data_IF_829911284976
#
_entry.id   IF_829911284976
#
_cell.length_a   1.000
_cell.length_b   1.000
_cell.length_c   1.000
_cell.angle_alpha   90.00
_cell.angle_beta   90.00
_cell.angle_gamma   90.00
#
_symmetry.space_group_name_H-M   'P 1'
#
loop_
_entity.id
_entity.type
_entity.pdbx_description
1 polymer ?
#
# COMPACT_ATOMS: atom_id res chain seq x y z
N UNK A 1 45.96 -25.32 -31.23
CA UNK A 1 45.75 -24.24 -31.76
C UNK A 1 44.29 -23.86 -31.32
N UNK A 2 44.20 -23.04 -30.70
CA UNK A 2 43.15 -21.97 -30.03
C UNK A 2 42.20 -21.43 -30.64
N UNK A 3 40.58 -21.57 -30.40
CA UNK A 3 39.57 -21.32 -30.78
C UNK A 3 39.10 -20.58 -29.44
N UNK A 4 39.02 -19.81 -29.49
CA UNK A 4 38.61 -18.00 -28.25
C UNK A 4 37.21 -18.22 -28.84
N UNK A 5 36.62 -17.84 -27.38
CA UNK A 5 35.31 -17.73 -26.58
C UNK A 5 35.10 -15.69 -27.23
N UNK A 6 34.13 -15.99 -27.98
CA UNK A 6 33.31 -14.81 -28.37
C UNK A 6 32.00 -14.61 -27.21
N UNK A 7 32.29 -13.37 -26.52
CA UNK A 7 31.84 -12.45 -25.62
C UNK A 7 30.41 -12.10 -26.81
N UNK A 8 29.33 -12.01 -26.05
CA UNK A 8 28.48 -11.70 -26.62
C UNK A 8 27.63 -10.31 -25.39
N UNK A 9 28.13 -9.40 -25.47
CA UNK A 9 27.64 -8.26 -24.71
C UNK A 9 26.14 -8.18 -24.91
N UNK A 10 25.70 -8.03 -23.54
CA UNK A 10 24.31 -7.95 -23.30
C UNK A 10 24.48 -5.52 -23.25
N UNK A 11 23.63 -5.60 -24.18
CA UNK A 11 23.81 -4.21 -24.50
C UNK A 11 22.64 -3.63 -23.70
N UNK A 12 22.74 -2.94 -23.31
CA UNK A 12 21.88 -1.95 -22.03
C UNK A 12 20.84 -1.16 -23.16
N UNK A 13 19.33 -1.16 -22.76
CA UNK A 13 18.78 -0.18 -23.57
C UNK A 13 18.58 0.97 -22.15
N UNK A 14 19.02 2.16 -22.70
CA UNK A 14 18.96 3.19 -22.17
C UNK A 14 17.24 3.83 -22.46
N UNK A 15 16.25 3.80 -21.43
CA UNK A 15 15.40 4.88 -21.29
C UNK A 15 15.50 6.36 -22.26
N UNK A 16 14.86 6.47 -22.92
CA UNK A 16 13.91 7.85 -23.07
C UNK A 16 14.29 9.04 -22.34
N UNK A 17 15.17 10.23 -22.23
CA UNK A 17 15.16 11.23 -21.82
C UNK A 17 13.99 12.44 -21.33
N UNK A 18 12.92 11.99 -21.87
CA UNK A 18 11.99 12.74 -22.20
C UNK A 18 10.25 12.47 -21.85
N UNK A 19 9.95 11.55 -21.04
CA UNK A 19 8.61 11.15 -20.80
C UNK A 19 8.07 12.36 -19.74
N UNK A 20 8.78 13.05 -18.98
CA UNK A 20 8.30 14.36 -18.25
C UNK A 20 8.13 14.98 -18.71
N UNK A 21 7.21 15.54 -19.55
CA UNK A 21 6.33 17.26 -19.96
C UNK A 21 5.00 17.14 -19.54
N UNK A 22 4.77 17.69 -18.71
CA UNK A 22 3.36 18.09 -18.03
C UNK A 22 3.04 19.03 -18.79
N UNK A 23 2.35 19.06 -19.29
CA UNK A 23 1.74 20.31 -20.42
C UNK A 23 0.40 20.75 -19.35
N UNK A 24 0.65 22.03 -18.87
CA UNK A 24 -0.10 22.67 -17.78
C UNK A 24 -0.95 23.75 -18.96
N UNK A 25 -2.29 23.04 -19.03
CA UNK A 25 -3.77 24.42 -19.75
C UNK A 25 -4.31 24.18 -18.29
N UNK A 26 -4.37 25.63 -18.11
CA UNK A 26 -5.37 26.19 -17.30
C UNK A 26 -6.94 25.99 -17.33
N UNK A 27 -7.27 25.30 -16.09
CA UNK A 27 -9.05 25.20 -16.39
C UNK A 27 -9.65 26.41 -15.16
N UNK A 28 -10.54 27.29 -16.37
CA UNK A 28 -10.42 28.45 -15.57
C UNK A 28 -11.73 27.84 -14.31
N UNK A 29 -11.83 28.68 -13.15
CA UNK A 29 -12.62 28.34 -12.01
C UNK A 29 -13.85 29.44 -12.40
N UNK A 30 -15.10 29.12 -12.53
CA UNK A 30 -16.46 29.76 -12.39
C UNK A 30 -16.87 29.88 -10.92
N UNK A 31 -16.36 30.83 -10.32
CA UNK A 31 -17.18 31.37 -9.06
C UNK A 31 -18.58 31.42 -8.68
N UNK A 32 -18.95 30.68 -7.67
CA UNK A 32 -20.11 30.13 -7.49
C UNK A 32 -20.76 31.59 -5.94
N UNK A 33 -21.17 32.18 -6.22
CA UNK A 33 -21.57 33.35 -5.17
C UNK A 33 -22.26 32.86 -3.93
N UNK A 34 -21.50 33.72 -2.64
CA UNK A 34 -22.57 33.97 -1.21
C UNK A 34 -23.93 33.58 -1.29
N UNK A 35 -24.18 32.83 -0.18
CA UNK A 35 -25.89 32.84 0.04
C UNK A 35 -26.17 33.91 1.12
N UNK A 36 -27.36 33.96 1.24
CA UNK A 36 -28.17 34.26 2.33
C UNK A 36 -29.54 35.35 2.03
N UNK A 37 -30.35 35.67 3.24
CA UNK A 37 -31.26 34.48 3.37
C UNK A 37 -32.69 34.76 3.33
N UNK A 38 -33.72 33.55 3.94
CA UNK A 38 -34.51 33.20 3.81
C UNK A 38 -35.97 34.74 3.76
N UNK A 39 -37.23 34.38 2.96
CA UNK A 39 -38.06 34.21 3.05
C UNK A 39 -39.17 34.18 2.45
N UNK A 40 -40.62 33.42 2.35
CA UNK A 40 -42.11 33.63 2.21
C UNK A 40 -42.19 32.63 1.06
N UNK A 41 -43.12 31.28 1.07
CA UNK A 41 -44.62 31.52 0.82
C UNK A 41 -44.92 31.10 -0.69
N UNK A 42 -45.55 30.02 -0.56
CA UNK A 42 -46.55 29.47 -1.42
C UNK A 42 -47.39 29.27 -2.77
N UNK A 43 -46.68 28.40 -3.74
CA UNK A 43 -48.21 27.93 -4.48
C UNK A 43 -47.64 26.94 -5.35
N UNK A 44 -48.95 26.13 -5.60
CA UNK A 44 -48.77 25.11 -6.85
C UNK A 44 -48.67 24.96 -8.31
N UNK A 45 -47.91 23.94 -9.17
CA UNK A 45 -48.76 23.06 -10.15
C UNK A 45 -47.93 22.23 -11.07
N UNK A 46 -48.13 21.45 -11.12
CA UNK A 46 -47.45 20.31 -12.48
C UNK A 46 -46.86 20.97 -13.34
N UNK A 47 -45.49 19.88 -13.36
CA UNK A 47 -45.44 19.17 -14.77
C UNK A 47 -44.03 18.36 -14.89
N UNK A 48 -43.92 17.38 -15.50
CA UNK A 48 -42.77 17.21 -16.53
C UNK A 48 -41.48 16.14 -15.82
N UNK A 49 -41.77 14.67 -15.62
CA UNK A 49 -40.97 13.73 -15.49
C UNK A 49 -39.54 14.44 -16.31
N UNK A 50 -38.15 14.46 -15.70
CA UNK A 50 -37.11 13.81 -16.33
C UNK A 50 -36.27 12.78 -15.56
N UNK A 51 -36.09 12.03 -16.19
CA UNK A 51 -34.63 10.80 -15.94
C UNK A 51 -33.66 11.20 -15.88
N UNK A 52 -33.30 11.75 -14.70
CA UNK A 52 -31.48 12.10 -14.40
C UNK A 52 -31.02 10.95 -13.96
N UNK A 53 -30.04 10.66 -14.49
CA UNK A 53 -29.08 9.46 -13.78
C UNK A 53 -27.76 9.86 -13.39
N UNK A 54 -28.30 9.75 -11.99
CA UNK A 54 -26.98 10.24 -10.83
C UNK A 54 -26.05 9.40 -11.14
N UNK A 55 -24.69 9.57 -11.80
CA UNK A 55 -23.60 9.14 -11.86
C UNK A 55 -22.99 9.24 -10.30
N UNK A 56 -22.98 7.86 -9.40
CA UNK A 56 -22.21 7.94 -8.53
C UNK A 56 -20.90 8.07 -8.14
N UNK A 57 -20.28 9.40 -8.31
CA UNK A 57 -18.47 9.22 -8.22
C UNK A 57 -18.49 8.83 -6.86
N UNK A 58 -17.47 7.83 -7.33
CA UNK A 58 -17.64 7.35 -6.02
C UNK A 58 -15.91 8.33 -5.38
N UNK A 59 -15.63 7.76 -3.83
CA UNK A 59 -14.96 8.71 -3.10
C UNK A 59 -13.43 8.75 -3.98
N UNK A 60 -13.00 10.22 -4.40
CA UNK A 60 -12.18 10.74 -4.97
C UNK A 60 -11.34 11.14 -3.91
N UNK A 61 -9.84 10.59 -3.96
CA UNK A 61 -8.68 10.68 -2.87
C UNK A 61 -8.61 12.65 -2.58
N UNK A 62 -9.69 12.81 -2.01
CA UNK A 62 -9.93 14.59 -1.54
C UNK A 62 -8.42 15.61 -1.31
N UNK A 63 -7.90 15.19 -1.35
CA UNK A 63 -6.29 15.78 -1.23
C UNK A 63 -5.61 16.62 -3.03
N UNK A 64 -6.26 16.56 -3.69
CA UNK A 64 -5.66 16.75 -4.69
C UNK A 64 -4.67 16.01 -5.89
N UNK A 65 -4.12 15.13 -5.09
CA UNK A 65 -2.91 14.31 -5.71
C UNK A 65 -3.78 12.88 -6.31
N UNK A 66 -4.89 12.90 -6.65
CA UNK A 66 -5.53 12.35 -7.22
C UNK A 66 -5.18 10.68 -7.10
N UNK A 67 -5.21 9.61 -8.04
CA UNK A 67 -4.71 8.35 -7.77
C UNK A 67 -2.70 8.08 -7.13
N UNK A 68 -2.64 9.08 -6.20
CA UNK A 68 -1.23 8.66 -5.68
C UNK A 68 -0.88 8.44 -4.08
N UNK A 69 -0.11 7.42 -4.10
CA UNK A 69 -0.14 7.23 -2.30
C UNK A 69 1.01 7.81 -1.96
N UNK A 70 0.98 8.12 -0.82
CA UNK A 70 2.48 8.99 0.14
C UNK A 70 2.51 8.04 1.27
N UNK A 71 3.37 6.82 1.32
CA UNK A 71 3.81 5.88 2.50
C UNK A 71 5.44 5.57 2.62
N UNK A 72 5.73 5.50 3.86
CA UNK A 72 6.47 5.55 4.45
C UNK A 72 6.74 3.86 5.35
N UNK A 73 7.49 2.65 4.89
CA UNK A 73 7.63 1.35 5.26
C UNK A 73 9.02 1.40 6.46
N UNK A 74 8.59 0.75 7.51
CA UNK A 74 9.63 0.37 8.47
C UNK A 74 9.55 -1.30 8.48
N UNK A 75 10.74 -1.95 8.56
CA UNK A 75 11.29 -3.42 9.42
C UNK A 75 10.80 -3.32 10.62
N UNK A 76 10.04 -4.35 11.13
CA UNK A 76 10.22 -4.45 12.39
C UNK A 76 10.83 -5.49 13.49
N UNK A 77 11.94 -5.26 13.89
CA UNK A 77 12.20 -6.20 14.43
C UNK A 77 12.06 -7.02 15.99
N UNK A 78 11.49 -5.99 17.05
CA UNK A 78 10.47 -6.80 17.66
C UNK A 78 9.49 -6.32 17.51
N UNK A 79 8.06 -7.09 17.64
CA UNK A 79 7.25 -6.59 17.68
C UNK A 79 6.09 -6.18 18.48
N UNK A 80 5.56 -5.10 18.36
CA UNK A 80 5.21 -4.35 19.48
C UNK A 80 3.63 -5.04 20.21
N UNK A 81 3.72 -6.09 20.53
CA UNK A 81 2.50 -7.11 20.86
C UNK A 81 1.53 -6.01 21.78
N UNK A 82 1.52 -5.13 22.54
CA UNK A 82 0.49 -4.25 23.21
C UNK A 82 -0.28 -3.10 21.84
N UNK A 83 0.30 -3.25 20.76
CA UNK A 83 -0.30 -2.14 20.03
C UNK A 83 -0.74 -3.27 18.81
N UNK A 84 -1.11 -4.85 18.88
CA UNK A 84 -1.50 -5.60 18.10
C UNK A 84 -3.43 -5.88 18.95
N UNK A 85 -3.84 -5.60 17.59
CA UNK A 85 -5.63 -5.52 17.65
C UNK A 85 -5.55 -7.23 18.00
N UNK A 86 -7.20 -7.56 19.06
CA UNK A 86 -7.19 -9.27 19.04
C UNK A 86 -8.08 -9.18 17.78
N UNK A 87 -8.62 -8.66 17.48
CA UNK A 87 -9.10 -9.07 15.93
C UNK A 87 -8.65 -8.22 15.16
N UNK A 88 -7.80 -8.78 14.16
CA UNK A 88 -7.21 -8.08 12.92
C UNK A 88 -8.04 -8.39 11.73
N UNK A 89 -7.33 -7.69 10.51
CA UNK A 89 -7.91 -7.75 9.56
C UNK A 89 -7.12 -8.78 8.84
N UNK A 90 -7.96 -10.12 8.17
CA UNK A 90 -6.58 -11.04 7.66
C UNK A 90 -6.56 -10.44 5.97
N UNK A 91 -5.72 -10.46 5.48
CA UNK A 91 -5.66 -9.95 3.60
C UNK A 91 -4.87 -11.24 3.42
N UNK A 92 -5.36 -11.54 2.24
CA UNK A 92 -5.27 -12.08 1.07
C UNK A 92 -4.83 -11.61 -0.33
N UNK A 93 -3.88 -11.40 -0.73
CA UNK A 93 -3.61 -11.08 -2.06
C UNK A 93 -2.27 -11.51 -3.34
N UNK A 94 -3.39 -11.73 -4.54
CA UNK A 94 -2.22 -12.03 -5.41
C UNK A 94 -1.52 -11.36 -6.51
N UNK A 95 -0.99 -11.75 -7.02
CA UNK A 95 -0.32 -10.89 -7.96
C UNK A 95 -0.57 -11.79 -9.21
N UNK A 96 -0.78 -10.71 -10.87
CA UNK A 96 -1.47 -10.98 -11.71
C UNK A 96 -0.63 -10.53 -12.45
N UNK A 97 0.10 -9.28 -12.29
CA UNK A 97 1.34 -8.73 -12.76
C UNK A 97 1.91 -8.42 -11.91
N UNK A 98 3.49 -8.94 -12.19
CA UNK A 98 4.83 -7.26 -11.16
C UNK A 98 6.00 -7.79 -12.06
N UNK A 99 6.27 -6.38 -12.37
CA UNK A 99 7.16 -6.27 -13.27
C UNK A 99 7.63 -4.86 -13.49
N UNK A 100 9.22 -4.30 -13.48
CA UNK A 100 9.58 -3.43 -13.54
C UNK A 100 8.84 -2.20 -12.56
N UNK A 101 8.69 -2.24 -11.44
CA UNK A 101 8.05 -1.64 -10.67
C UNK A 101 6.20 -0.94 -10.41
N UNK A 102 5.88 -2.23 -11.93
CA UNK A 102 4.64 -2.28 -12.41
C UNK A 102 4.09 -3.43 -11.28
N UNK A 103 2.45 -3.51 -11.00
CA UNK A 103 2.20 -4.47 -10.38
C UNK A 103 0.47 -4.70 -10.67
N UNK A 104 -0.21 -5.72 -11.45
CA UNK A 104 -1.82 -6.13 -11.07
C UNK A 104 -1.91 -6.95 -9.80
N UNK A 105 -2.72 -6.11 -8.61
CA UNK A 105 -2.91 -7.20 -7.98
C UNK A 105 -4.49 -7.39 -7.47
N UNK A 106 -4.88 -8.38 -6.66
CA UNK A 106 -6.20 -8.57 -6.72
C UNK A 106 -6.11 -8.86 -4.83
N UNK A 107 -6.91 -8.09 -4.01
CA UNK A 107 -6.63 -8.53 -2.45
C UNK A 107 -8.22 -9.14 -2.25
N UNK A 108 -8.27 -9.96 -1.58
CA UNK A 108 -9.70 -10.71 -0.26
C UNK A 108 -9.34 -10.10 1.05
N UNK A 109 -10.15 -9.41 1.32
CA UNK A 109 -9.95 -9.04 3.12
C UNK A 109 -11.07 -9.76 4.07
N UNK A 110 -11.23 -10.58 5.19
CA UNK A 110 -11.99 -10.61 6.11
C UNK A 110 -11.46 -9.73 7.57
N UNK A 111 -12.28 -8.93 7.78
CA UNK A 111 -12.09 -8.49 9.21
C UNK A 111 -12.37 -8.39 10.32
N UNK A 112 -11.81 -8.36 11.20
CA UNK A 112 -12.46 -8.87 12.46
C UNK A 112 -11.89 -10.68 13.36
N UNK A 113 -10.96 -11.37 12.21
CA UNK A 113 -11.28 -12.30 12.16
C UNK A 113 -10.13 -12.95 13.62
N UNK A 114 -10.48 -13.89 14.06
CA UNK A 114 -9.77 -14.50 15.59
C UNK A 114 -9.03 -15.71 15.44
N UNK A 115 -8.14 -16.33 15.51
CA UNK A 115 -7.76 -17.41 15.84
C UNK A 115 -6.65 -18.16 14.94
N UNK A 116 -6.53 -17.51 13.66
CA UNK A 116 -5.71 -17.47 12.78
C UNK A 116 -4.35 -17.81 13.01
N UNK A 117 -4.05 -19.12 12.23
CA UNK A 117 -2.87 -19.88 12.41
C UNK A 117 -2.16 -19.20 11.20
N UNK A 118 -0.83 -18.12 11.83
CA UNK A 118 -0.18 -17.66 10.81
C UNK A 118 1.00 -18.52 9.91
N UNK A 119 1.00 -19.67 9.98
CA UNK A 119 1.98 -20.87 9.71
C UNK A 119 1.37 -21.72 8.64
N UNK A 120 0.21 -21.88 8.47
CA UNK A 120 -0.55 -22.12 6.88
C UNK A 120 -0.38 -21.19 6.11
N UNK A 121 -0.24 -21.78 4.55
CA UNK A 121 0.28 -20.97 3.23
C UNK A 121 -1.02 -19.78 2.92
N UNK A 122 -0.69 -19.32 2.07
CA UNK A 122 -1.90 -18.39 2.11
C UNK A 122 -3.04 -18.77 1.48
N UNK A 123 -2.81 -19.87 0.59
CA UNK A 123 -4.25 -20.36 0.28
C UNK A 123 -4.69 -20.86 1.13
N UNK A 124 -4.09 -21.66 2.02
CA UNK A 124 -5.01 -22.45 3.18
C UNK A 124 -5.33 -21.46 3.79
N UNK A 125 -5.21 -20.65 4.51
CA UNK A 125 -5.53 -19.30 5.37
C UNK A 125 -6.54 -18.80 4.50
N UNK A 126 -7.03 -18.27 3.44
CA UNK A 126 -7.90 -18.06 2.32
C UNK A 126 -8.78 -18.60 2.54
N UNK A 127 -8.74 -20.19 2.58
CA UNK A 127 -9.68 -21.37 2.38
C UNK A 127 -10.40 -21.20 3.95
N UNK A 128 -9.41 -21.20 4.82
CA UNK A 128 -10.32 -21.11 6.07
C UNK A 128 -10.87 -20.19 6.40
N UNK A 129 -10.77 -18.88 6.10
CA UNK A 129 -11.50 -17.76 5.95
C UNK A 129 -12.12 -17.23 5.46
N UNK A 130 -12.48 -17.86 4.06
CA UNK A 130 -13.29 -17.41 2.42
C UNK A 130 -15.10 -17.11 3.24
N UNK A 131 -15.29 -17.69 4.38
CA UNK A 131 -16.96 -17.69 4.76
C UNK A 131 -16.72 -15.91 5.21
N UNK A 132 -15.66 -15.51 5.72
CA UNK A 132 -15.60 -14.22 6.46
C UNK A 132 -14.98 -13.29 5.35
N UNK A 133 -14.63 -13.06 4.37
CA UNK A 133 -14.33 -12.22 3.80
C UNK A 133 -15.54 -11.71 2.87
N UNK A 134 -15.15 -10.10 3.47
CA UNK A 134 -16.07 -9.12 3.48
C UNK A 134 -16.18 -8.37 2.32
N UNK A 135 -14.45 -7.66 2.39
CA UNK A 135 -14.31 -7.05 1.05
C UNK A 135 -12.98 -7.43 0.29
N UNK A 136 -12.92 -7.22 -1.24
CA UNK A 136 -12.18 -7.18 -2.31
C UNK A 136 -11.89 -6.10 -3.09
N UNK A 137 -11.09 -6.18 -3.43
CA UNK A 137 -10.31 -4.90 -4.91
C UNK A 137 -9.29 -5.69 -5.68
N UNK A 138 -9.49 -4.95 -6.59
CA UNK A 138 -8.32 -4.96 -7.62
C UNK A 138 -7.47 -3.81 -7.37
N UNK A 139 -6.07 -3.80 -7.80
CA UNK A 139 -4.96 -2.43 -7.65
C UNK A 139 -4.39 -2.24 -8.67
N UNK A 140 -4.22 -1.64 -9.42
CA UNK A 140 -3.03 -1.10 -10.25
C UNK A 140 -2.13 -0.12 -9.93
N UNK A 141 -0.79 -0.63 -9.92
CA UNK A 141 0.22 0.23 -9.48
C UNK A 141 1.58 0.53 -9.93
N UNK A 142 1.76 1.74 -10.27
CA UNK A 142 3.04 2.37 -10.63
C UNK A 142 4.47 2.05 -9.97
N UNK A 143 5.52 2.65 -10.41
CA UNK A 143 6.58 2.38 -10.13
C UNK A 143 6.89 3.17 -8.21
N UNK A 144 7.62 3.02 -7.29
CA UNK A 144 7.90 3.58 -6.54
C UNK A 144 8.92 4.53 -6.26
N UNK A 145 8.78 5.57 -6.12
CA UNK A 145 10.04 6.81 -6.00
C UNK A 145 9.66 7.98 -4.45
N UNK A 146 11.06 7.54 -3.65
CA UNK A 146 10.63 8.36 -2.09
C UNK A 146 9.36 7.75 -1.75
N UNK A 147 8.79 6.69 -1.46
CA UNK A 147 7.13 6.50 -0.60
C UNK A 147 6.10 7.25 -1.61
N UNK A 148 6.37 8.02 -3.08
CA UNK A 148 5.13 8.45 -3.77
C UNK A 148 5.09 7.22 -4.76
N UNK A 149 3.96 6.68 -5.25
CA UNK A 149 3.41 5.98 -6.35
C UNK A 149 1.90 6.25 -7.22
N UNK A 150 1.84 5.80 -7.96
CA UNK A 150 0.61 6.09 -8.64
C UNK A 150 0.14 4.32 -8.30
N UNK A 151 -1.30 4.65 -7.85
CA UNK A 151 -2.37 3.63 -7.33
C UNK A 151 -3.39 3.54 -7.97
N UNK A 152 -4.28 2.78 -8.49
CA UNK A 152 -5.87 3.20 -8.76
C UNK A 152 -6.27 1.44 -8.26
N UNK A 153 -7.39 1.76 -7.45
CA UNK A 153 -7.85 0.37 -6.72
C UNK A 153 -9.35 0.78 -7.28
N UNK A 154 -10.34 -0.91 -7.61
CA UNK A 154 -11.80 -0.79 -7.37
C UNK A 154 -11.98 -1.77 -6.96
N UNK A 155 -13.44 -1.65 -6.25
CA UNK A 155 -13.71 -3.22 -5.36
C UNK A 155 -14.54 -3.92 -6.71
N UNK A 156 -13.82 -5.26 -6.04
CA UNK A 156 -14.84 -6.24 -6.91
C UNK A 156 -15.30 -7.20 -5.81
N UNK A 157 -16.70 -8.00 -6.78
CA UNK A 157 -17.51 -8.82 -5.72
C UNK A 157 -16.21 -9.81 -5.28
N UNK A 158 -16.68 -9.96 -3.87
CA UNK A 158 -15.92 -11.40 -3.23
C UNK A 158 -15.59 -12.30 -3.71
N UNK A 159 -17.36 -12.97 -4.54
CA UNK A 159 -17.17 -14.48 -5.31
C UNK A 159 -16.18 -14.57 -6.50
N UNK A 160 -16.02 -13.43 -7.16
CA UNK A 160 -14.99 -13.07 -8.16
C UNK A 160 -14.00 -12.75 -8.03
N UNK A 161 -13.43 -12.17 -7.05
CA UNK A 161 -12.16 -11.83 -6.40
C UNK A 161 -11.59 -12.87 -5.91
N UNK A 162 -12.25 -13.85 -5.03
CA UNK A 162 -11.69 -15.34 -4.28
C UNK A 162 -11.47 -16.67 -5.74
N UNK A 163 -12.01 -16.54 -6.35
CA UNK A 163 -11.80 -17.34 -7.38
C UNK A 163 -10.30 -16.73 -8.32
N UNK A 164 -10.14 -15.69 -8.44
CA UNK A 164 -8.79 -14.79 -8.75
C UNK A 164 -7.70 -15.23 -8.00
N UNK A 165 -7.77 -14.96 -6.81
CA UNK A 165 -6.93 -15.39 -5.77
C UNK A 165 -6.88 -17.39 -5.84
N UNK A 166 -7.24 -17.64 -5.57
CA UNK A 166 -7.24 -18.95 -5.91
C UNK A 166 -6.60 -19.73 -7.25
N UNK A 167 -6.46 -18.89 -8.37
CA UNK A 167 -5.54 -19.19 -9.20
C UNK A 167 -3.88 -18.75 -9.85
N UNK A 168 -4.21 -17.21 -8.92
CA UNK A 168 -3.02 -16.43 -9.09
C UNK A 168 -1.67 -17.39 -8.80
N UNK A 169 -0.51 -17.14 -9.45
CA UNK A 169 0.76 -17.80 -9.20
C UNK A 169 1.42 -17.53 -7.92
N UNK A 170 1.53 -16.27 -7.83
CA UNK A 170 1.88 -15.58 -6.47
C UNK A 170 0.83 -15.47 -5.23
N UNK A 171 1.08 -15.02 -4.22
CA UNK A 171 0.29 -14.63 -2.95
C UNK A 171 1.16 -14.21 -2.29
N UNK A 172 0.57 -13.32 -1.17
CA UNK A 172 1.21 -12.94 0.62
C UNK A 172 -0.18 -13.13 1.59
N UNK A 173 -0.46 -13.38 2.41
CA UNK A 173 -0.93 -13.40 3.62
C UNK A 173 -0.76 -12.45 4.61
N UNK A 174 -1.06 -11.65 5.05
CA UNK A 174 -0.90 -10.77 6.61
C UNK A 174 -2.13 -10.56 7.50
N UNK A 175 -1.90 -10.55 8.61
CA UNK A 175 -3.15 -9.53 9.67
C UNK A 175 -2.24 -8.41 9.92
N UNK A 176 -3.65 -7.82 9.48
CA UNK A 176 -3.21 -6.19 9.63
C UNK A 176 -3.92 -5.40 10.67
N UNK A 177 -2.82 -4.63 11.39
CA UNK A 177 -3.57 -4.24 12.66
C UNK A 177 -3.21 -2.47 12.63
N UNK A 178 -3.93 -1.53 13.39
CA UNK A 178 -4.56 -0.19 13.12
C UNK A 178 -4.04 -0.10 14.62
N UNK A 179 -3.05 1.23 14.24
CA UNK A 179 -2.83 1.63 15.53
C UNK A 179 -2.61 3.25 15.33
N UNK A 180 -3.12 4.42 16.11
CA UNK A 180 -3.27 6.02 16.78
C UNK A 180 -2.36 6.12 17.07
N UNK A 181 -0.77 6.77 16.56
CA UNK A 181 0.56 6.86 17.39
C UNK A 181 0.78 8.55 16.89
N UNK A 182 0.48 9.46 18.49
CA UNK A 182 0.32 10.93 17.90
C UNK A 182 -0.39 11.20 17.43
N UNK A 183 -0.02 12.28 16.24
CA UNK A 183 -0.77 12.61 14.88
C UNK A 183 -1.30 11.81 14.00
N UNK A 184 -0.28 10.34 14.04
CA UNK A 184 -0.07 9.24 12.64
C UNK A 184 -1.09 8.35 12.78
N UNK A 185 -2.17 7.66 11.61
CA UNK A 185 -2.23 6.41 11.63
C UNK A 185 -1.08 5.36 11.00
N UNK A 186 -1.14 3.99 12.26
CA UNK A 186 -0.29 3.67 11.32
C UNK A 186 -0.80 1.98 11.10
N UNK A 187 -0.23 1.20 10.20
CA UNK A 187 -0.79 0.34 10.11
C UNK A 187 0.43 -0.69 10.64
N UNK A 188 0.13 -2.22 11.20
CA UNK A 188 1.36 -2.97 11.58
C UNK A 188 0.60 -4.19 11.05
N UNK A 189 1.85 -4.51 9.37
CA UNK A 189 1.25 -5.89 9.15
C UNK A 189 2.40 -7.20 9.38
N UNK A 190 1.56 -7.74 10.33
CA UNK A 190 2.16 -9.41 10.75
C UNK A 190 2.09 -10.60 9.60
N UNK A 191 3.19 -10.71 8.66
CA UNK A 191 3.06 -11.14 7.56
C UNK A 191 2.87 -13.12 8.15
N UNK A 192 2.43 -13.89 7.36
CA UNK A 192 2.05 -15.49 7.41
C UNK A 192 2.30 -15.79 6.42
N UNK A 193 2.01 -17.83 6.40
CA UNK A 193 2.29 -18.44 5.26
C UNK A 193 4.32 -18.17 5.16
N UNK A 194 4.78 -18.49 3.74
CA UNK A 194 5.96 -18.35 3.68
C UNK A 194 7.16 -16.85 3.80
N UNK A 195 6.06 -15.95 4.16
CA UNK A 195 6.76 -14.50 4.66
C UNK A 195 6.78 -14.57 6.13
N UNK A 196 6.59 -15.40 7.09
CA UNK A 196 6.54 -15.36 8.58
C UNK A 196 8.08 -15.56 8.60
N UNK A 197 8.93 -14.86 10.20
CA UNK A 197 7.98 -14.01 11.08
C UNK A 197 8.19 -12.68 10.41
N UNK A 198 8.20 -12.32 9.22
CA UNK A 198 7.97 -10.60 9.05
C UNK A 198 7.20 -9.75 9.74
N UNK A 199 7.39 -8.85 10.06
CA UNK A 199 6.54 -7.33 10.41
C UNK A 199 6.99 -6.44 9.48
N UNK A 200 6.07 -5.43 9.00
CA UNK A 200 6.14 -3.91 8.74
C UNK A 200 5.21 -3.36 9.34
N UNK A 201 5.74 -2.28 9.87
CA UNK A 201 4.96 -0.90 10.10
C UNK A 201 4.41 -0.16 8.92
N UNK A 202 4.00 0.47 8.60
CA UNK A 202 3.45 1.12 7.60
C UNK A 202 2.57 2.67 8.10
N UNK A 203 2.75 3.81 7.75
CA UNK A 203 2.23 5.14 8.12
C UNK A 203 2.23 6.01 6.53
N UNK A 204 0.65 6.16 6.10
CA UNK A 204 0.30 6.71 5.04
C UNK A 204 -0.71 8.08 5.16
N UNK A 205 -0.38 9.18 4.35
CA UNK A 205 -1.01 10.62 4.08
C UNK A 205 -1.07 10.79 3.42
N UNK A 206 -2.14 11.45 3.31
CA UNK A 206 -2.99 12.36 1.66
C UNK A 206 -1.75 12.90 1.21
N UNK A 207 -0.57 13.21 1.35
CA UNK A 207 0.72 13.82 0.98
C UNK A 207 1.60 13.38 1.35
N UNK A 208 2.81 13.75 1.17
CA UNK A 208 4.20 13.40 1.13
C UNK A 208 4.29 13.38 2.81
N UNK A 209 5.05 12.16 3.09
CA UNK A 209 5.13 12.10 4.59
C UNK A 209 5.96 12.62 5.01
N UNK A 210 6.28 13.96 5.68
CA UNK A 210 7.35 14.35 5.81
C UNK A 210 7.27 14.76 7.60
N UNK A 211 8.63 15.08 8.04
CA UNK A 211 8.36 15.10 9.60
C UNK A 211 8.16 14.18 9.87
N UNK A 212 8.35 12.73 10.45
CA UNK A 212 7.43 11.71 10.76
C UNK A 212 8.07 11.77 12.08
N UNK A 213 7.62 11.42 13.12
CA UNK A 213 7.47 10.88 14.34
C UNK A 213 8.14 9.65 14.21
N UNK A 214 8.82 8.84 14.13
CA UNK A 214 9.53 7.63 13.72
C UNK A 214 9.34 6.45 15.38
N UNK A 215 8.27 5.55 15.75
CA UNK A 215 8.21 5.03 17.19
C UNK A 215 9.45 3.94 17.09
N UNK A 216 9.62 3.51 18.06
CA UNK A 216 10.88 2.78 18.44
C UNK A 216 10.83 1.27 18.10
N UNK A 217 9.76 0.92 17.98
CA UNK A 217 9.76 -0.29 17.06
C UNK A 217 9.72 -0.77 15.59
N UNK A 218 10.27 0.66 14.88
CA UNK A 218 10.29 0.96 13.56
C UNK A 218 11.80 0.86 13.72
N UNK A 219 12.15 -0.67 13.06
CA UNK A 219 14.19 -0.64 13.14
C UNK A 219 14.28 0.18 12.35
N UNK A 220 14.23 -0.29 11.20
CA UNK A 220 14.80 0.61 9.67
C UNK A 220 14.00 0.12 8.93
N UNK A 221 14.05 2.07 7.96
CA UNK A 221 13.65 2.09 6.76
C UNK A 221 13.16 1.24 5.64
N UNK A 222 12.41 0.74 5.20
CA UNK A 222 12.29 -0.22 3.76
C UNK A 222 11.45 0.24 2.60
N UNK A 223 11.36 1.50 2.64
CA UNK A 223 10.31 2.39 1.48
C UNK A 223 10.58 2.22 0.44
N UNK A 224 12.06 1.95 -0.06
CA UNK A 224 12.62 1.71 -1.40
C UNK A 224 12.97 0.49 -1.57
N UNK A 225 12.98 -0.37 -0.34
CA UNK A 225 13.54 -1.62 -0.85
C UNK A 225 12.14 -2.75 -1.59
N UNK A 226 12.72 -2.63 -2.55
CA UNK A 226 11.75 -3.75 -3.54
C UNK A 226 11.92 -5.13 -3.03
N UNK A 227 12.57 -5.45 -2.26
CA UNK A 227 12.49 -7.13 -1.53
C UNK A 227 11.26 -7.26 -0.32
N UNK A 228 10.81 -5.97 0.16
CA UNK A 228 9.73 -5.59 0.66
C UNK A 228 8.52 -5.21 0.74
N UNK A 229 8.55 -4.73 -1.00
CA UNK A 229 7.19 -4.49 -1.11
C UNK A 229 6.69 -6.25 -1.39
N UNK A 230 5.57 -5.53 -1.22
CA UNK A 230 4.34 -7.06 -1.43
C UNK A 230 4.56 -8.02 -2.58
N UNK A 231 4.85 -7.40 -3.71
CA UNK A 231 5.04 -8.27 -5.07
C UNK A 231 6.35 -8.75 -4.91
N UNK A 232 7.26 -7.90 -4.23
CA UNK A 232 8.54 -8.93 -3.95
C UNK A 232 8.80 -9.91 -3.21
N UNK A 233 8.07 -9.81 -1.96
CA UNK A 233 7.20 -10.66 -1.18
C UNK A 233 6.79 -12.13 -1.97
N UNK A 234 5.49 -11.97 -2.36
CA UNK A 234 4.83 -13.21 -3.30
C UNK A 234 5.87 -13.41 -4.12
N UNK A 235 7.00 -13.21 -5.05
CA UNK A 235 8.10 -13.71 -5.54
C UNK A 235 9.14 -14.25 -4.96
N UNK A 236 9.50 -14.08 -3.92
CA UNK A 236 10.57 -13.86 -2.80
C UNK A 236 10.18 -14.05 -1.42
N UNK A 237 9.21 -14.51 -1.12
CA UNK A 237 8.97 -15.06 0.40
C UNK A 237 10.16 -14.94 1.46
N UNK A 238 10.11 -13.87 2.45
CA UNK A 238 10.99 -13.69 3.73
C UNK A 238 11.40 -14.68 4.19
N UNK A 239 10.79 -15.85 5.21
CA UNK A 239 11.53 -16.82 5.51
C UNK A 239 12.54 -17.14 4.85
N UNK A 240 12.74 -17.09 3.48
CA UNK A 240 13.62 -18.24 2.84
C UNK A 240 14.72 -17.40 2.90
N UNK A 241 14.91 -15.76 3.09
CA UNK A 241 16.28 -14.63 3.59
C UNK A 241 16.08 -14.14 4.61
N UNK A 242 15.59 -14.19 5.30
CA UNK A 242 15.44 -13.62 6.67
C UNK A 242 16.72 -13.45 7.39
N UNK A 243 17.14 -14.76 7.99
CA UNK A 243 18.77 -14.71 8.55
C UNK A 243 20.08 -13.73 7.67
N UNK A 244 19.72 -13.87 6.11
CA UNK A 244 20.53 -13.12 5.60
C UNK A 244 20.50 -11.51 5.59
N UNK A 245 19.07 -11.25 6.21
CA UNK A 245 18.68 -10.15 6.28
C UNK A 245 18.95 -9.20 7.93
N UNK A 246 19.25 -10.30 8.55
CA UNK A 246 19.73 -10.10 10.10
C UNK A 246 20.92 -9.74 9.63
N UNK A 247 21.48 -10.48 9.27
CA UNK A 247 22.87 -10.35 9.28
C UNK A 247 23.53 -9.08 8.44
N UNK A 248 22.78 -8.52 7.60
CA UNK A 248 22.80 -7.94 6.49
C UNK A 248 22.38 -6.34 7.44
N UNK A 249 21.39 -6.02 8.53
CA UNK A 249 20.99 -5.37 9.08
C UNK A 249 22.11 -5.05 10.54
N UNK A 250 22.72 -6.11 10.87
CA UNK A 250 23.80 -5.71 12.10
C UNK A 250 25.07 -5.59 11.09
N UNK A 251 25.13 -5.72 10.13
CA UNK A 251 26.49 -4.99 9.98
C UNK A 251 26.48 -3.83 9.21
N UNK A 252 25.38 -3.24 8.85
CA UNK A 252 24.86 -1.98 8.21
C UNK A 252 24.20 -0.97 9.00
N UNK A 253 23.87 -1.44 10.13
CA UNK A 253 22.89 -0.78 10.97
C UNK A 253 21.38 0.31 10.18
N UNK A 254 20.74 0.26 11.16
CA UNK A 254 19.51 1.11 10.57
C UNK A 254 19.71 2.20 9.81
N UNK A 255 18.77 2.01 8.49
CA UNK A 255 18.58 3.57 8.13
C UNK A 255 16.84 4.28 7.89
N UNK A 256 17.47 5.61 7.16
CA UNK A 256 16.16 6.04 7.19
C UNK A 256 16.09 6.79 6.43
N UNK A 257 15.40 7.69 5.46
CA UNK A 257 14.79 8.44 4.47
C UNK A 257 15.25 9.92 5.07
N UNK A 258 15.71 10.19 4.47
CA UNK A 258 16.58 12.07 4.39
C UNK A 258 16.28 13.36 3.98
N UNK A 259 15.18 12.67 2.29
CA UNK A 259 14.86 13.53 1.37
C UNK A 259 13.16 13.57 1.81
N UNK A 260 12.82 13.17 3.17
CA UNK A 260 11.08 13.46 3.55
C UNK A 260 11.32 14.44 4.82
N UNK A 261 12.30 15.93 4.73
CA UNK A 261 12.56 16.31 6.38
C UNK A 261 12.71 15.53 6.95
N UNK A 262 13.05 16.02 8.51
CA UNK A 262 13.72 15.40 9.90
C UNK A 262 12.56 14.19 10.08
N UNK A 263 13.49 12.93 10.48
CA UNK A 263 12.99 12.01 11.41
C UNK A 263 13.12 12.25 12.78
N UNK A 264 12.32 12.43 13.95
CA UNK A 264 11.93 12.29 15.08
C UNK A 264 12.15 10.54 15.70
N UNK A 265 13.29 10.62 16.06
CA UNK A 265 13.58 9.61 16.65
C UNK A 265 13.58 9.13 17.59
N UNK A 266 13.13 8.08 18.51
CA UNK A 266 13.31 7.61 20.04
C UNK A 266 15.20 8.38 20.77
N UNK A 267 14.41 9.26 21.61
CA UNK A 267 15.44 9.50 22.33
C UNK A 267 16.78 10.94 21.45
N UNK A 268 16.06 11.41 20.74
CA UNK A 268 16.89 12.95 19.80
C UNK A 268 16.11 13.82 21.04
N UNK A 269 16.44 14.89 21.57
CA UNK A 269 16.30 15.76 22.04
C UNK A 269 15.44 16.92 21.51
N UNK A 270 14.28 17.22 21.96
CA UNK A 270 13.25 18.14 21.23
C UNK A 270 14.34 19.41 21.01
N UNK A 271 13.79 19.45 19.02
CA UNK A 271 14.92 20.80 18.89
C UNK A 271 13.74 21.78 19.13
N UNK A 272 14.10 22.51 20.44
CA UNK A 272 13.07 23.67 20.66
C UNK A 272 13.63 25.19 19.60
#
# INVERSE_FOLDING_TARGET
MDRGLHDAGRAGVALPRDALRVSHRPVGVLAASTAGPWLGSTHAHHGAARSGTVGTVGPMSDTGYGDFEFERRFFVDRTPVDLLEAAPTLIVQSYLLAEDGFAVRVRAQATGVTGVDPTLDELALLEAHVGAVDFCAITVKGPMVEGTRYEAERELDPLVAVEIVRRAPARVAKLRHSAWLGADGWVIDVFAGGNAPLVVAEVERGGPVTDLVVPDFCTTEVTTDGRFANDGLARRPFGGWASAWSAELAATGPRFLSGLGHNHLPGEPDAH
#
